data_IF_221720680368
#
_entry.id   IF_221720680368
#
_cell.length_a   1.000
_cell.length_b   1.000
_cell.length_c   1.000
_cell.angle_alpha   90.00
_cell.angle_beta   90.00
_cell.angle_gamma   90.00
#
_symmetry.space_group_name_H-M   'P 1'
#
loop_
_entity.id
_entity.type
_entity.pdbx_description
1 polymer ?
#
# COMPACT_ATOMS: atom_id res chain seq x y z
N UNK A 1 -42.55 -5.37 8.87
CA UNK A 1 -43.03 -4.40 9.12
C UNK A 1 -44.43 -4.24 9.69
N UNK A 2 -44.93 -4.69 11.15
CA UNK A 2 -45.95 -4.92 11.57
C UNK A 2 -46.99 -3.73 11.97
N UNK A 3 -48.16 -4.18 11.63
CA UNK A 3 -48.87 -2.95 11.45
C UNK A 3 -49.37 -2.27 12.81
N UNK A 4 -48.54 -2.44 13.77
CA UNK A 4 -48.25 -1.58 15.08
C UNK A 4 -47.46 -0.57 14.94
N UNK A 5 -46.72 -0.70 13.73
CA UNK A 5 -45.61 0.91 13.66
C UNK A 5 -46.02 1.78 12.94
N UNK A 6 -47.17 1.73 12.22
CA UNK A 6 -48.09 2.68 11.56
C UNK A 6 -48.69 3.76 12.61
N UNK A 7 -48.91 3.43 13.65
CA UNK A 7 -50.05 4.10 14.83
C UNK A 7 -48.85 5.23 15.40
N UNK A 8 -48.11 4.93 15.42
CA UNK A 8 -47.20 6.00 16.10
C UNK A 8 -46.37 6.73 15.09
N UNK A 9 -46.91 6.61 13.69
CA UNK A 9 -46.68 7.88 12.98
C UNK A 9 -47.47 8.85 13.02
N UNK A 10 -48.73 8.98 13.84
CA UNK A 10 -50.02 9.70 13.81
C UNK A 10 -49.92 11.07 15.01
N UNK A 11 -48.90 11.37 15.53
CA UNK A 11 -49.17 11.66 16.88
C UNK A 11 -47.81 12.73 16.87
N UNK A 12 -46.81 13.29 16.21
CA UNK A 12 -45.73 13.94 16.46
C UNK A 12 -45.68 14.58 14.78
N UNK A 13 -46.02 15.96 15.34
CA UNK A 13 -46.37 16.95 13.96
C UNK A 13 -44.35 17.15 13.53
N UNK A 14 -45.23 17.63 13.04
CA UNK A 14 -44.02 19.14 11.80
C UNK A 14 -42.77 19.48 12.05
N UNK A 15 -42.15 18.52 11.42
CA UNK A 15 -40.64 18.90 10.85
C UNK A 15 -40.49 18.77 9.33
N UNK A 16 -40.78 19.40 8.31
CA UNK A 16 -40.47 18.77 7.15
C UNK A 16 -39.32 18.84 6.58
N UNK A 17 -38.16 18.26 7.11
CA UNK A 17 -36.63 18.35 6.58
C UNK A 17 -36.61 17.42 6.06
N UNK A 18 -36.71 17.09 4.75
CA UNK A 18 -36.01 15.83 4.12
C UNK A 18 -34.54 16.02 3.86
N UNK A 19 -34.21 15.04 5.11
CA UNK A 19 -32.95 15.41 5.47
C UNK A 19 -32.01 13.77 4.60
N UNK A 20 -31.88 14.40 3.56
CA UNK A 20 -31.66 13.97 2.25
C UNK A 20 -29.69 13.25 2.89
N UNK A 21 -29.66 12.15 3.33
CA UNK A 21 -28.33 11.69 3.74
C UNK A 21 -27.45 11.30 2.50
N UNK A 22 -26.56 12.01 2.71
CA UNK A 22 -25.65 11.93 0.84
C UNK A 22 -25.47 10.13 0.99
N UNK A 23 -25.48 9.59 0.18
CA UNK A 23 -25.27 8.24 -0.36
C UNK A 23 -23.90 8.28 -0.06
N UNK A 24 -23.09 7.59 0.58
CA UNK A 24 -21.78 7.52 0.76
C UNK A 24 -20.96 7.04 -0.38
N UNK A 25 -20.74 7.77 -1.84
CA UNK A 25 -20.44 6.54 -2.38
C UNK A 25 -19.60 5.39 -2.29
N UNK A 26 -19.96 4.08 -2.13
CA UNK A 26 -18.67 3.01 -1.64
C UNK A 26 -17.47 3.12 -2.64
N UNK A 27 -16.57 3.95 -2.11
CA UNK A 27 -15.40 3.59 -3.25
C UNK A 27 -15.00 2.42 -3.37
N UNK A 28 -14.98 1.88 -4.66
CA UNK A 28 -14.26 0.74 -5.06
C UNK A 28 -13.05 0.34 -4.18
N UNK A 29 -12.94 -0.40 -3.78
CA UNK A 29 -11.61 -0.77 -3.36
C UNK A 29 -10.74 -1.04 -4.18
N UNK A 30 -9.52 -0.32 -4.10
CA UNK A 30 -8.76 -0.81 -5.09
C UNK A 30 -7.68 -1.68 -4.84
N UNK A 31 -6.91 -2.86 -5.82
CA UNK A 31 -5.85 -3.81 -5.58
C UNK A 31 -4.84 -3.14 -5.44
N UNK A 32 -3.57 -3.32 -4.64
CA UNK A 32 -2.35 -3.27 -4.69
C UNK A 32 -1.39 -4.45 -5.03
N UNK A 33 -0.93 -3.92 -6.38
CA UNK A 33 0.00 -4.93 -6.91
C UNK A 33 1.28 -4.43 -6.22
N UNK A 34 2.64 -5.15 -5.74
CA UNK A 34 3.62 -4.74 -5.05
C UNK A 34 4.67 -5.95 -6.03
N UNK A 35 5.59 -5.11 -6.63
CA UNK A 35 6.57 -6.03 -7.89
C UNK A 35 7.67 -5.69 -6.81
N UNK A 36 8.41 -6.14 -6.17
CA UNK A 36 9.92 -6.19 -6.13
C UNK A 36 10.65 -7.04 -6.95
N UNK A 37 12.19 -6.51 -7.41
CA UNK A 37 12.94 -7.19 -8.61
C UNK A 37 13.98 -7.30 -7.26
N UNK A 38 14.43 -8.64 -7.59
CA UNK A 38 16.22 -8.73 -7.00
C UNK A 38 17.31 -8.18 -7.56
N UNK A 39 18.26 -8.10 -7.04
CA UNK A 39 19.27 -7.63 -6.97
C UNK A 39 19.39 -6.00 -8.48
N UNK A 40 18.25 -5.59 -8.64
CA UNK A 40 17.84 -4.88 -9.61
C UNK A 40 18.25 -3.32 -9.07
N UNK A 41 19.57 -2.14 -9.51
CA UNK A 41 19.42 -1.15 -9.49
C UNK A 41 18.55 -0.59 -10.99
N UNK A 42 19.13 1.43 -11.06
CA UNK A 42 18.55 2.11 -11.76
C UNK A 42 19.09 1.91 -13.02
N UNK A 43 19.78 0.56 -13.50
CA UNK A 43 20.25 0.27 -14.74
C UNK A 43 18.92 -0.41 -15.89
N UNK A 44 18.12 0.87 -16.43
CA UNK A 44 16.73 0.81 -17.00
C UNK A 44 16.52 1.93 -17.68
N UNK A 45 16.05 2.08 -19.18
CA UNK A 45 15.91 3.24 -20.01
C UNK A 45 15.35 4.52 -19.34
N UNK A 46 14.39 4.14 -18.67
CA UNK A 46 13.64 5.47 -18.12
C UNK A 46 13.92 5.90 -16.57
N UNK A 47 15.63 5.70 -16.71
CA UNK A 47 16.81 6.04 -15.57
C UNK A 47 18.19 6.98 -16.25
N UNK A 48 17.72 6.78 -17.45
CA UNK A 48 18.48 6.91 -18.65
C UNK A 48 19.67 5.96 -19.24
N UNK A 49 19.56 4.79 -19.17
CA UNK A 49 20.81 3.98 -19.23
C UNK A 49 19.87 3.54 -20.69
N UNK A 50 20.05 3.96 -21.98
CA UNK A 50 20.00 3.44 -23.35
C UNK A 50 20.16 2.43 -24.14
N UNK A 51 21.13 1.79 -23.30
CA UNK A 51 21.58 0.78 -23.62
C UNK A 51 20.60 -0.93 -23.27
N UNK A 52 19.34 -0.31 -22.32
CA UNK A 52 18.81 -1.11 -21.61
C UNK A 52 17.84 -1.05 -22.27
N UNK A 53 17.12 -2.44 -23.09
CA UNK A 53 15.71 -2.19 -23.49
C UNK A 53 14.74 -2.73 -22.59
N UNK A 54 14.22 -1.97 -21.91
CA UNK A 54 12.72 -2.35 -20.91
C UNK A 54 11.51 -1.10 -21.15
N UNK A 55 11.20 -1.95 -22.24
CA UNK A 55 9.43 -0.99 -22.52
C UNK A 55 8.72 -0.70 -21.61
N UNK A 56 8.50 -2.52 -21.17
CA UNK A 56 6.65 -2.44 -20.25
C UNK A 56 7.97 -1.19 -18.60
N UNK A 57 9.02 -1.03 -18.26
CA UNK A 57 9.44 -0.81 -17.45
C UNK A 57 9.24 0.90 -17.76
N UNK A 58 9.77 1.14 -18.78
CA UNK A 58 9.10 1.93 -18.81
C UNK A 58 7.92 3.03 -19.56
N UNK A 59 7.03 2.25 -20.07
CA UNK A 59 5.62 2.59 -20.06
C UNK A 59 4.70 2.61 -18.65
N UNK A 60 5.29 1.64 -17.63
CA UNK A 60 4.91 1.76 -16.41
C UNK A 60 5.34 3.56 -15.12
N UNK A 61 7.04 3.67 -15.65
CA UNK A 61 7.47 4.88 -15.45
C UNK A 61 6.10 6.10 -16.12
N UNK A 62 6.09 5.91 -17.19
CA UNK A 62 5.37 7.16 -17.79
C UNK A 62 3.61 7.16 -17.20
N UNK A 63 2.95 6.25 -17.08
CA UNK A 63 1.89 6.02 -16.37
C UNK A 63 1.91 6.22 -15.23
N UNK A 64 2.51 6.64 -14.13
CA UNK A 64 2.81 6.66 -12.77
C UNK A 64 4.05 8.13 -12.39
N UNK A 65 4.31 7.85 -10.92
CA UNK A 65 5.49 8.37 -10.30
C UNK A 65 6.81 7.70 -10.67
N UNK A 66 7.72 7.97 -11.12
CA UNK A 66 8.97 7.40 -10.80
C UNK A 66 10.05 8.33 -9.84
N UNK A 67 10.33 7.45 -8.94
CA UNK A 67 10.90 8.41 -7.58
C UNK A 67 13.02 8.32 -7.89
N UNK A 68 13.78 9.41 -8.27
CA UNK A 68 14.45 9.55 -8.70
C UNK A 68 15.75 9.11 -7.56
N UNK A 69 15.62 9.13 -6.31
CA UNK A 69 16.58 9.35 -4.95
C UNK A 69 15.83 8.21 -4.20
N UNK A 70 15.69 6.93 -4.38
CA UNK A 70 15.33 5.99 -3.92
C UNK A 70 16.35 4.70 -3.30
N UNK A 71 16.67 4.38 -1.86
CA UNK A 71 17.23 3.91 -1.20
C UNK A 71 16.86 2.90 -0.17
N UNK A 72 17.97 1.40 -0.40
CA UNK A 72 17.56 0.48 0.61
C UNK A 72 18.29 0.75 2.17
N UNK A 73 18.27 0.82 3.09
CA UNK A 73 18.38 0.31 4.04
C UNK A 73 19.22 -0.12 4.44
N UNK A 74 19.97 -1.47 3.77
CA UNK A 74 20.53 -2.14 3.76
C UNK A 74 21.09 -3.06 2.25
N UNK A 75 22.39 -3.09 1.94
CA UNK A 75 22.71 -3.67 1.01
C UNK A 75 22.77 -5.12 0.69
N UNK A 76 21.82 -5.38 1.35
CA UNK A 76 21.84 -7.21 1.36
C UNK A 76 20.38 -7.82 1.63
N UNK A 77 19.85 -8.50 0.74
CA UNK A 77 18.92 -9.11 0.29
C UNK A 77 17.76 -9.19 1.40
N UNK A 78 17.77 -9.91 2.66
CA UNK A 78 17.01 -10.49 3.59
C UNK A 78 17.09 -9.33 4.34
N UNK A 79 18.52 -8.03 4.82
CA UNK A 79 18.50 -7.36 5.89
C UNK A 79 17.07 -6.16 4.94
N UNK A 80 17.40 -5.49 3.71
CA UNK A 80 16.67 -4.49 2.97
C UNK A 80 15.23 -5.13 3.09
N UNK A 81 15.00 -6.57 2.40
CA UNK A 81 13.78 -7.39 2.50
C UNK A 81 12.37 -6.76 3.80
N UNK A 82 13.41 -7.43 4.79
CA UNK A 82 13.10 -7.27 6.33
C UNK A 82 12.60 -6.24 6.79
N UNK A 83 13.52 -4.97 6.08
CA UNK A 83 13.22 -3.64 6.54
C UNK A 83 12.01 -3.03 6.02
N UNK A 84 11.99 -3.31 4.52
CA UNK A 84 10.90 -2.66 3.80
C UNK A 84 9.46 -3.28 3.87
N UNK A 85 9.39 -4.75 4.11
CA UNK A 85 8.15 -5.13 4.63
C UNK A 85 7.77 -5.09 6.03
N UNK A 86 8.67 -4.72 7.26
CA UNK A 86 8.41 -4.35 8.62
C UNK A 86 7.96 -2.94 8.59
N UNK A 87 8.72 -1.78 7.34
CA UNK A 87 8.81 -0.98 8.52
C UNK A 87 9.50 -0.52 8.95
N UNK A 88 10.39 -1.13 9.55
CA UNK A 88 11.50 -0.93 10.66
C UNK A 88 12.88 -1.03 9.90
N UNK A 89 13.85 -0.04 10.49
CA UNK A 89 15.17 0.07 9.85
C UNK A 89 15.82 -1.27 10.25
N UNK A 90 17.06 -1.53 10.05
CA UNK A 90 17.73 -3.03 10.59
C UNK A 90 18.38 -3.10 11.39
N UNK A 91 18.68 -1.69 12.17
CA UNK A 91 18.99 -1.10 13.55
C UNK A 91 18.12 -2.08 14.22
N UNK A 92 16.74 -1.70 14.31
CA UNK A 92 15.23 -2.56 14.82
C UNK A 92 15.23 -3.89 14.75
N UNK A 93 15.79 -4.44 13.28
CA UNK A 93 15.22 -5.49 13.00
C UNK A 93 16.09 -6.69 13.79
N UNK A 94 17.37 -6.18 13.80
CA UNK A 94 18.44 -6.84 13.93
C UNK A 94 18.92 -7.69 12.87
N UNK A 95 18.64 -7.71 11.61
CA UNK A 95 19.30 -8.64 10.58
C UNK A 95 20.06 -8.20 10.26
N UNK A 96 21.08 -8.67 9.95
CA UNK A 96 22.35 -8.12 9.26
C UNK A 96 22.38 -9.26 8.40
N UNK A 97 22.54 -10.46 7.55
CA UNK A 97 22.66 -11.68 6.97
C UNK A 97 21.38 -12.01 6.27
N UNK A 98 21.71 -12.87 5.02
CA UNK A 98 21.22 -13.96 4.73
C UNK A 98 20.20 -15.06 5.47
N UNK A 99 20.33 -15.07 6.46
CA UNK A 99 20.00 -16.47 6.99
C UNK A 99 19.06 -16.51 8.68
N UNK A 100 19.57 -15.19 8.72
CA UNK A 100 18.05 -15.25 10.15
C UNK A 100 16.92 -14.35 9.86
N UNK A 101 16.12 -15.08 10.42
CA UNK A 101 14.68 -14.42 9.93
C UNK A 101 14.40 -13.77 10.71
N UNK A 102 13.67 -12.13 10.47
CA UNK A 102 12.86 -11.30 11.10
C UNK A 102 12.48 -11.66 12.24
N UNK A 103 11.99 -12.89 12.06
CA UNK A 103 10.75 -13.11 13.50
C UNK A 103 11.82 -13.57 14.46
N UNK A 104 12.93 -14.42 14.17
CA UNK A 104 13.68 -14.44 15.57
C UNK A 104 13.79 -13.29 16.49
N UNK A 105 14.31 -12.27 16.09
CA UNK A 105 14.45 -10.66 17.15
C UNK A 105 12.82 -9.83 17.52
N UNK A 106 11.91 -10.09 16.32
CA UNK A 106 11.15 -9.68 16.21
C UNK A 106 9.30 -10.40 16.29
N UNK A 107 9.01 -11.14 16.87
CA UNK A 107 8.08 -12.35 16.64
C UNK A 107 6.90 -12.11 16.43
N UNK A 108 6.21 -11.02 16.92
CA UNK A 108 5.15 -10.58 16.72
C UNK A 108 4.84 -8.96 15.22
N UNK A 109 6.09 -9.05 14.46
CA UNK A 109 5.82 -8.35 13.64
C UNK A 109 5.18 -8.88 12.51
N UNK A 110 4.15 -7.88 12.12
CA UNK A 110 3.37 -8.04 10.59
C UNK A 110 2.39 -9.30 10.86
#
# INVERSE_FOLDING_TARGET
MERRDLLRALVGGFVGGFFISPSRAQRERLNVVFLPVDDLNTHLNCYGHKAVHSPHMDRLAQMGVRFEHTYCQYPLCNPSRSSLLTGLRPDTTKIFDNRTHFRTHLPDVV
#
